data_IF_941246798064
#
_entry.id   IF_941246798064
#
_cell.length_a   1.000
_cell.length_b   1.000
_cell.length_c   1.000
_cell.angle_alpha   90.00
_cell.angle_beta   90.00
_cell.angle_gamma   90.00
#
_symmetry.space_group_name_H-M   'P 1'
#
loop_
_entity.id
_entity.type
_entity.pdbx_description
1 polymer ?
#
# COMPACT_ATOMS: atom_id res chain seq x y z
N UNK A 1 -20.58 -22.67 -9.26
CA UNK A 1 -19.91 -21.39 -8.38
C UNK A 1 -19.53 -20.35 -9.38
N UNK A 2 -19.91 -19.07 -8.69
CA UNK A 2 -19.65 -17.75 -9.15
C UNK A 2 -18.43 -17.56 -8.96
N UNK A 3 -17.09 -17.34 -10.16
CA UNK A 3 -16.01 -16.82 -10.16
C UNK A 3 -15.69 -15.52 -9.13
N UNK A 4 -15.20 -15.67 -7.95
CA UNK A 4 -14.89 -14.29 -7.15
C UNK A 4 -14.05 -13.30 -8.21
N UNK A 5 -14.89 -12.19 -8.57
CA UNK A 5 -13.97 -11.43 -9.44
C UNK A 5 -12.90 -10.77 -9.01
N UNK A 6 -11.99 -10.99 -9.62
CA UNK A 6 -10.41 -10.46 -9.39
C UNK A 6 -10.32 -9.01 -8.27
N UNK A 7 -9.73 -9.25 -7.30
CA UNK A 7 -9.43 -7.78 -6.48
C UNK A 7 -8.22 -7.72 -6.46
N UNK A 8 -7.73 -6.28 -6.11
CA UNK A 8 -6.51 -5.43 -6.04
C UNK A 8 -5.23 -6.33 -5.79
N UNK A 9 -5.32 -6.94 -4.87
CA UNK A 9 -4.35 -7.98 -4.35
C UNK A 9 -4.14 -8.89 -5.36
N UNK A 10 -4.48 -9.28 -6.42
CA UNK A 10 -4.46 -10.36 -7.04
C UNK A 10 -3.56 -9.86 -8.10
N UNK A 11 -4.78 -8.54 -8.47
CA UNK A 11 -4.53 -8.45 -9.65
C UNK A 11 -2.47 -7.03 -9.72
N UNK A 12 -2.79 -7.02 -8.59
CA UNK A 12 -1.07 -6.07 -8.60
C UNK A 12 -0.51 -7.30 -8.62
N UNK A 13 -0.77 -8.74 -8.20
CA UNK A 13 0.49 -9.50 -8.48
C UNK A 13 0.64 -10.47 -10.02
N UNK A 14 -0.62 -10.36 -10.52
CA UNK A 14 -0.35 -10.25 -12.08
C UNK A 14 0.11 -8.96 -12.59
N UNK A 15 0.14 -7.89 -12.43
CA UNK A 15 0.77 -6.99 -13.09
C UNK A 15 1.75 -6.71 -12.56
N UNK A 16 3.04 -7.45 -11.56
CA UNK A 16 4.20 -7.59 -11.55
C UNK A 16 4.90 -8.70 -12.22
N UNK A 17 4.24 -9.69 -12.60
CA UNK A 17 4.62 -10.83 -13.65
C UNK A 17 4.14 -10.43 -14.96
N UNK A 18 3.76 -9.66 -15.30
CA UNK A 18 3.97 -8.89 -16.44
C UNK A 18 5.98 -8.77 -16.97
N UNK A 19 6.45 -8.75 -15.99
CA UNK A 19 7.50 -8.25 -16.31
C UNK A 19 8.54 -9.17 -15.98
N UNK A 20 8.26 -10.54 -15.80
CA UNK A 20 8.63 -11.99 -15.74
C UNK A 20 7.94 -12.95 -14.59
N UNK A 21 8.94 -14.16 -14.58
CA UNK A 21 8.18 -15.02 -13.66
C UNK A 21 9.26 -14.71 -12.58
N UNK A 22 8.14 -15.02 -11.40
CA UNK A 22 8.99 -14.34 -10.14
C UNK A 22 8.58 -15.04 -9.06
N UNK A 23 9.03 -15.80 -8.53
CA UNK A 23 8.86 -16.88 -6.77
C UNK A 23 8.03 -15.92 -6.13
N UNK A 24 6.84 -16.78 -5.35
CA UNK A 24 6.44 -15.67 -4.14
C UNK A 24 6.54 -14.55 -3.18
N UNK A 25 7.91 -14.96 -2.75
CA UNK A 25 8.79 -14.46 -2.41
C UNK A 25 9.21 -12.72 -2.80
N UNK A 26 9.63 -13.05 -4.29
CA UNK A 26 10.00 -12.11 -4.96
C UNK A 26 8.39 -11.28 -5.62
N UNK A 27 7.73 -11.63 -5.50
CA UNK A 27 6.22 -11.34 -5.18
C UNK A 27 5.93 -10.11 -3.84
N UNK A 28 6.20 -10.76 -2.58
CA UNK A 28 6.19 -10.16 -1.85
C UNK A 28 7.43 -8.89 -1.40
N UNK A 29 8.58 -9.18 -1.73
CA UNK A 29 9.28 -8.26 -1.92
C UNK A 29 8.76 -6.94 -3.04
N UNK A 30 8.61 -7.46 -4.24
CA UNK A 30 8.25 -6.47 -5.28
C UNK A 30 6.76 -5.48 -4.61
N UNK A 31 5.85 -6.51 -4.11
CA UNK A 31 4.69 -5.53 -3.42
C UNK A 31 4.71 -4.32 -2.32
N UNK A 32 6.27 -4.80 -1.50
CA UNK A 32 6.70 -4.05 -0.30
C UNK A 32 7.02 -2.73 -1.01
N UNK A 33 7.55 -3.16 -1.69
CA UNK A 33 8.67 -2.07 -2.45
C UNK A 33 8.14 -0.90 -3.22
N UNK A 34 7.09 -1.56 -4.33
CA UNK A 34 6.12 -0.63 -5.04
C UNK A 34 5.28 -0.17 -4.71
N UNK A 35 4.37 -0.62 -4.13
CA UNK A 35 3.24 0.02 -3.53
C UNK A 35 3.05 -0.30 -2.33
N UNK A 36 3.52 -0.85 -1.26
CA UNK A 36 3.29 -0.60 -0.30
C UNK A 36 3.58 0.11 0.84
N UNK A 37 3.62 1.23 0.36
CA UNK A 37 3.27 2.61 0.93
C UNK A 37 2.08 3.49 0.53
N UNK A 38 1.20 3.01 -0.26
CA UNK A 38 -0.41 2.78 -0.41
C UNK A 38 -1.24 1.52 -0.27
N UNK A 39 -0.48 0.45 -0.63
CA UNK A 39 -1.22 -0.29 -1.01
C UNK A 39 -0.86 -1.68 0.37
N UNK A 40 -1.68 -2.12 1.07
CA UNK A 40 -1.04 -2.93 2.19
C UNK A 40 -1.66 -4.59 1.75
N UNK A 41 -0.23 -4.87 1.69
CA UNK A 41 -0.17 -6.39 1.47
C UNK A 41 0.52 -7.06 2.21
N UNK A 42 0.15 -8.12 2.90
CA UNK A 42 0.36 -9.07 3.82
C UNK A 42 1.09 -10.45 2.93
N UNK A 43 2.28 -10.81 3.43
CA UNK A 43 2.95 -12.10 2.78
C UNK A 43 1.93 -13.15 2.83
N UNK A 44 1.10 -13.36 3.92
CA UNK A 44 -0.57 -14.55 3.58
C UNK A 44 -1.06 -14.00 3.07
N UNK A 45 -1.39 -12.51 2.51
CA UNK A 45 -2.51 -12.52 1.46
C UNK A 45 -1.80 -12.79 0.17
N UNK A 46 -0.54 -12.81 -0.30
CA UNK A 46 0.14 -12.78 -1.71
C UNK A 46 -0.16 -14.55 -1.87
N UNK A 47 0.58 -15.26 -0.84
CA UNK A 47 0.39 -16.84 -0.96
C UNK A 47 -0.78 -17.19 -1.35
N UNK A 48 -2.17 -16.59 -0.34
CA UNK A 48 -3.41 -16.78 -0.46
C UNK A 48 -3.87 -16.48 -2.25
N UNK A 49 -3.60 -15.26 -2.25
CA UNK A 49 -3.87 -15.02 -3.90
C UNK A 49 -3.22 -15.63 -4.93
N UNK A 50 -1.81 -16.06 -5.02
CA UNK A 50 -1.07 -17.03 -5.67
C UNK A 50 -1.73 -18.60 -5.48
N UNK A 51 -2.68 -19.28 -4.81
CA UNK A 51 -3.18 -20.05 -4.52
C UNK A 51 -4.76 -20.27 -4.94
N UNK A 52 -4.99 -19.53 -5.18
CA UNK A 52 -6.40 -18.83 -5.72
C UNK A 52 -6.35 -18.63 -7.30
N UNK A 53 -5.24 -18.02 -8.13
CA UNK A 53 -5.40 -17.67 -9.04
C UNK A 53 -4.43 -18.80 -9.98
N UNK A 54 -3.37 -19.95 -9.19
CA UNK A 54 -3.04 -21.32 -9.83
C UNK A 54 -4.52 -21.93 -9.96
N UNK A 55 -5.29 -21.90 -8.87
CA UNK A 55 -6.69 -22.86 -9.07
C UNK A 55 -7.66 -22.37 -9.88
N UNK A 56 -7.31 -21.10 -10.48
CA UNK A 56 -8.38 -20.38 -11.45
C UNK A 56 -7.58 -20.15 -12.93
N UNK A 57 -6.43 -20.63 -12.99
CA UNK A 57 -5.86 -21.09 -13.93
C UNK A 57 -4.60 -19.77 -14.89
N UNK A 58 -4.97 -18.79 -14.11
CA UNK A 58 -4.55 -17.04 -13.84
C UNK A 58 -2.77 -17.21 -14.31
N UNK A 59 -2.17 -18.12 -13.32
CA UNK A 59 -0.91 -18.32 -13.71
C UNK A 59 -0.85 -19.73 -13.56
N UNK A 60 0.41 -19.62 -14.02
CA UNK A 60 1.47 -21.05 -14.16
C UNK A 60 2.65 -21.40 -13.31
N UNK A 61 2.48 -22.56 -12.44
CA UNK A 61 3.93 -22.63 -11.73
C UNK A 61 4.73 -23.19 -11.92
N UNK A 62 6.30 -22.95 -12.12
CA UNK A 62 7.06 -23.77 -13.08
C UNK A 62 7.79 -25.13 -12.34
N UNK A 63 8.71 -25.27 -12.44
CA UNK A 63 9.61 -26.20 -11.91
C UNK A 63 10.05 -25.74 -10.55
N UNK A 64 10.56 -26.59 -9.57
CA UNK A 64 10.68 -26.50 -8.21
C UNK A 64 12.35 -26.09 -8.24
N UNK A 65 12.37 -24.81 -8.69
CA UNK A 65 13.88 -24.70 -8.19
C UNK A 65 15.09 -24.94 -6.90
N UNK A 66 16.44 -24.97 -7.01
CA UNK A 66 17.07 -25.10 -5.40
C UNK A 66 15.82 -24.30 -4.47
N UNK A 67 16.31 -24.94 -3.30
CA UNK A 67 15.45 -24.66 -1.74
C UNK A 67 13.97 -24.99 -2.03
N UNK A 68 13.29 -25.86 -2.70
CA UNK A 68 11.37 -25.66 -3.05
C UNK A 68 10.52 -24.21 -3.76
N UNK A 69 11.56 -23.07 -4.33
CA UNK A 69 10.83 -21.88 -4.88
C UNK A 69 10.44 -21.93 -6.23
N UNK A 70 9.04 -22.57 -5.89
CA UNK A 70 8.54 -22.13 -7.21
C UNK A 70 7.91 -21.28 -8.04
N UNK A 71 8.55 -20.48 -9.20
CA UNK A 71 8.59 -19.80 -9.68
C UNK A 71 6.75 -19.12 -10.40
N UNK A 72 6.48 -18.44 -10.57
CA UNK A 72 4.73 -18.03 -10.91
C UNK A 72 5.17 -17.51 -12.42
N UNK A 73 4.12 -17.69 -13.37
CA UNK A 73 4.59 -17.20 -14.27
C UNK A 73 2.69 -16.94 -15.51
N UNK A 74 2.83 -15.59 -15.28
CA UNK A 74 1.42 -15.43 -15.89
C UNK A 74 0.67 -16.47 -17.03
N UNK A 75 -0.46 -16.53 -17.33
CA UNK A 75 -1.07 -17.27 -18.03
C UNK A 75 -1.97 -16.51 -19.24
N UNK A 76 -2.45 -16.65 -20.42
CA UNK A 76 -3.40 -16.15 -21.52
C UNK A 76 -4.42 -15.30 -20.79
N UNK A 77 -5.04 -16.12 -20.11
CA UNK A 77 -6.13 -15.97 -19.16
C UNK A 77 -6.15 -14.68 -17.78
N UNK A 78 -4.79 -14.89 -17.20
CA UNK A 78 -3.39 -14.32 -16.46
C UNK A 78 -4.54 -13.05 -17.23
N UNK A 79 -3.43 -12.60 -18.53
CA UNK A 79 -3.20 -11.20 -18.95
C UNK A 79 -4.67 -11.03 -19.16
N UNK A 80 -5.67 -11.50 -19.61
CA UNK A 80 -7.12 -10.86 -20.45
C UNK A 80 -7.24 -10.40 -18.87
N UNK A 81 -7.61 -11.52 -17.83
CA UNK A 81 -8.24 -10.93 -16.62
C UNK A 81 -7.36 -9.75 -16.21
N UNK A 82 -5.98 -9.51 -15.90
CA UNK A 82 -5.15 -7.88 -15.73
C UNK A 82 -6.18 -6.80 -16.44
N UNK A 83 -6.04 -7.14 -18.06
CA UNK A 83 -6.71 -6.08 -18.99
C UNK A 83 -7.78 -5.49 -18.57
N UNK A 84 -8.14 -6.57 -18.09
CA UNK A 84 -10.32 -6.65 -17.88
C UNK A 84 -10.38 -5.63 -16.35
N UNK A 85 -9.23 -5.90 -15.41
CA UNK A 85 -9.46 -5.28 -13.92
C UNK A 85 -8.58 -3.88 -14.01
N UNK A 86 -7.82 -3.42 -15.21
CA UNK A 86 -6.84 -2.44 -14.89
C UNK A 86 -8.11 -1.26 -15.86
N UNK A 87 -8.89 -1.60 -16.50
CA UNK A 87 -9.89 -0.67 -17.07
C UNK A 87 -11.40 -0.42 -16.39
N UNK A 88 -11.46 -1.19 -15.02
CA UNK A 88 -12.37 -1.37 -14.08
C UNK A 88 -11.84 0.97 -13.50
N UNK A 89 -13.51 1.17 -12.99
CA UNK A 89 -13.42 2.33 -12.50
C UNK A 89 -12.78 1.53 -11.13
N UNK A 90 -11.87 2.31 -10.32
CA UNK A 90 -11.11 2.34 -8.81
C UNK A 90 -12.49 2.43 -8.16
N UNK A 91 -12.46 1.29 -6.67
CA UNK A 91 -13.93 1.66 -5.78
C UNK A 91 -13.14 3.03 -5.04
N UNK A 92 -14.40 3.94 -3.86
CA UNK A 92 -14.39 4.54 -3.29
C UNK A 92 -12.91 4.23 -2.10
N UNK A 93 -12.43 5.12 -1.67
CA UNK A 93 -10.98 5.26 -0.61
C UNK A 93 -11.74 5.03 0.82
N UNK A 94 -11.20 4.32 1.34
CA UNK A 94 -11.61 4.02 2.71
C UNK A 94 -10.53 4.01 3.30
N UNK A 95 -10.98 5.66 4.17
CA UNK A 95 -9.65 6.16 5.47
C UNK A 95 -9.88 5.62 6.62
N UNK A 96 -8.71 5.30 6.90
CA UNK A 96 -8.87 4.56 8.44
C UNK A 96 -7.57 4.89 9.10
N UNK A 97 -7.95 5.95 9.82
CA UNK A 97 -6.40 6.85 10.54
C UNK A 97 -7.07 7.28 11.65
N UNK A 98 -6.22 6.52 12.13
CA UNK A 98 -5.95 6.19 14.00
C UNK A 98 -5.61 6.81 14.60
N UNK A 99 -5.25 8.57 14.42
CA UNK A 99 -4.68 9.50 15.07
C UNK A 99 -5.82 10.09 15.14
N UNK A 100 -7.04 10.30 13.73
CA UNK A 100 -8.22 11.33 14.54
C UNK A 100 -9.26 10.48 15.07
N UNK A 101 -9.06 9.04 15.44
CA UNK A 101 -10.09 8.42 16.48
C UNK A 101 -9.72 8.65 17.93
N UNK A 102 -8.01 8.68 17.97
CA UNK A 102 -7.32 8.76 19.21
C UNK A 102 -7.76 10.39 19.64
N UNK A 103 -7.67 11.23 18.53
CA UNK A 103 -8.22 12.80 18.45
C UNK A 103 -9.99 12.75 19.05
N UNK A 104 -10.65 12.53 18.74
CA UNK A 104 -11.92 12.19 18.57
C UNK A 104 -12.68 11.72 19.89
N UNK A 105 -11.85 10.83 20.76
CA UNK A 105 -11.66 10.32 21.86
C UNK A 105 -10.89 11.08 22.82
N UNK A 106 -10.13 12.33 22.76
CA UNK A 106 -9.12 12.82 23.22
C UNK A 106 -9.47 13.29 24.95
N UNK A 107 -11.04 13.62 25.23
CA UNK A 107 -11.34 13.74 26.82
C UNK A 107 -11.38 12.60 27.30
N UNK A 108 -11.05 11.45 26.89
CA UNK A 108 -10.88 10.16 28.37
C UNK A 108 -9.27 10.03 28.13
N UNK A 109 -8.19 11.08 27.64
CA UNK A 109 -6.92 10.97 28.15
C UNK A 109 -6.18 11.95 28.84
N UNK A 110 -4.94 11.53 29.82
CA UNK A 110 -4.10 12.83 30.05
C UNK A 110 -3.96 13.39 29.13
N UNK A 111 -4.36 14.92 29.07
CA UNK A 111 -4.16 16.06 28.05
C UNK A 111 -1.79 16.02 27.53
N UNK A 112 -1.15 15.52 28.47
CA UNK A 112 0.08 15.20 28.36
C UNK A 112 0.41 13.75 27.33
N UNK A 113 -0.84 12.87 27.74
CA UNK A 113 -0.60 11.56 26.86
C UNK A 113 -0.83 11.57 25.01
N UNK A 114 -1.78 12.57 25.29
CA UNK A 114 -2.10 13.12 23.82
C UNK A 114 -1.00 14.37 22.90
N UNK A 115 -1.01 14.96 23.97
CA UNK A 115 0.26 15.67 23.09
C UNK A 115 1.57 14.87 22.77
N UNK A 116 1.76 13.61 24.10
CA UNK A 116 3.04 12.93 23.70
C UNK A 116 2.65 12.03 22.26
N UNK A 117 1.58 11.86 21.99
CA UNK A 117 1.34 11.15 20.87
C UNK A 117 1.19 11.34 19.48
N UNK A 118 0.86 13.22 19.75
CA UNK A 118 0.84 14.02 18.38
C UNK A 118 1.88 13.79 18.31
N UNK A 119 2.71 14.78 19.22
CA UNK A 119 4.34 14.99 18.89
C UNK A 119 5.39 13.58 17.84
N UNK A 120 4.86 12.58 18.72
CA UNK A 120 5.60 11.47 18.16
C UNK A 120 4.90 10.99 16.79
N UNK A 121 3.56 11.19 16.19
CA UNK A 121 3.26 10.63 15.41
C UNK A 121 3.93 11.83 13.72
N UNK A 122 3.66 12.97 14.25
CA UNK A 122 3.80 14.41 13.38
C UNK A 122 5.46 13.74 13.01
N UNK A 123 6.72 13.34 14.25
CA UNK A 123 7.83 13.02 13.88
C UNK A 123 8.29 11.96 12.45
N UNK A 124 7.10 11.12 12.86
CA UNK A 124 6.95 10.11 12.00
C UNK A 124 6.65 10.22 10.45
N UNK A 125 5.97 11.30 10.09
CA UNK A 125 5.32 11.85 9.28
C UNK A 125 6.27 12.62 8.38
N UNK A 126 7.15 13.52 9.38
CA UNK A 126 8.32 14.38 8.97
C UNK A 126 9.17 13.17 7.94
N UNK A 127 9.21 12.34 8.79
CA UNK A 127 10.34 11.13 8.58
C UNK A 127 9.83 10.49 6.99
N UNK A 128 8.49 10.12 6.89
CA UNK A 128 8.04 9.62 5.85
C UNK A 128 8.06 10.47 4.67
N UNK A 129 7.86 12.00 4.75
CA UNK A 129 7.90 13.07 3.85
C UNK A 129 9.11 12.98 3.17
N UNK A 130 10.59 12.95 4.19
CA UNK A 130 11.70 13.44 3.84
C UNK A 130 12.11 11.72 2.77
N UNK A 131 12.18 10.60 3.29
CA UNK A 131 12.26 9.66 2.71
C UNK A 131 11.27 9.83 0.85
N UNK A 132 9.79 10.23 1.09
CA UNK A 132 9.48 10.51 0.00
C UNK A 132 9.96 11.45 -1.10
N UNK A 133 10.53 12.58 -0.71
CA UNK A 133 11.23 13.38 -1.66
C UNK A 133 12.28 13.17 -2.15
N UNK A 134 13.43 12.41 -0.99
CA UNK A 134 14.20 11.67 -1.29
C UNK A 134 13.97 10.38 -2.90
N UNK A 135 13.28 9.72 -2.60
CA UNK A 135 12.82 8.39 -3.41
C UNK A 135 12.50 9.74 -4.93
N UNK A 136 11.55 11.13 -4.37
CA UNK A 136 11.11 11.72 -5.59
C UNK A 136 12.49 12.01 -6.36
N UNK A 137 13.70 12.72 -5.82
CA UNK A 137 14.67 13.12 -6.43
C UNK A 137 15.40 11.75 -6.64
N UNK A 138 15.63 10.80 -6.86
CA UNK A 138 16.52 9.45 -7.18
C UNK A 138 15.40 9.21 -8.56
N UNK A 139 14.93 8.54 -8.15
CA UNK A 139 13.88 7.59 -9.43
C UNK A 139 13.83 8.58 -10.42
N UNK A 140 14.37 8.10 -11.47
CA UNK A 140 14.53 8.42 -12.45
C UNK A 140 12.82 8.69 -13.57
N UNK A 141 12.95 8.45 -15.15
CA UNK A 141 11.65 8.54 -15.98
C UNK A 141 10.28 8.00 -15.75
N UNK A 142 10.11 6.96 -14.98
CA UNK A 142 9.08 6.22 -14.70
C UNK A 142 7.60 7.50 -14.82
N UNK A 143 7.37 8.31 -15.13
CA UNK A 143 5.97 8.98 -14.88
C UNK A 143 4.76 8.33 -13.90
N UNK A 144 4.74 7.23 -14.12
CA UNK A 144 3.14 6.30 -13.38
C UNK A 144 4.29 6.48 -11.53
N UNK A 145 5.05 6.11 -11.41
CA UNK A 145 5.94 5.93 -10.36
C UNK A 145 5.64 7.20 -9.19
N UNK A 146 6.14 7.94 -10.31
CA UNK A 146 6.43 9.82 -10.08
C UNK A 146 4.79 9.93 -9.77
N UNK A 147 3.73 10.33 -10.70
CA UNK A 147 2.34 10.54 -10.09
C UNK A 147 2.06 9.85 -8.86
N UNK A 148 2.20 8.44 -8.50
CA UNK A 148 2.07 7.92 -6.84
C UNK A 148 2.74 7.91 -5.47
N UNK A 149 3.83 8.31 -6.22
CA UNK A 149 5.09 9.16 -5.13
C UNK A 149 4.48 10.96 -4.50
N UNK A 150 3.84 11.31 -5.52
CA UNK A 150 3.47 12.96 -5.45
C UNK A 150 2.81 13.11 -4.91
N UNK A 151 1.52 12.07 -4.89
CA UNK A 151 0.30 11.78 -3.90
C UNK A 151 0.41 11.50 -2.40
N UNK A 152 1.67 10.88 -2.37
CA UNK A 152 2.61 10.91 -1.19
C UNK A 152 3.37 11.65 -0.54
N UNK A 153 3.57 12.33 -1.14
CA UNK A 153 4.31 13.74 -0.85
C UNK A 153 2.89 14.78 -0.27
N UNK A 154 2.31 14.92 -1.51
CA UNK A 154 1.08 15.93 -1.26
C UNK A 154 0.10 15.52 -0.02
N UNK A 155 -0.16 14.32 0.33
CA UNK A 155 -0.67 13.73 1.66
C UNK A 155 0.17 14.17 2.65
N UNK A 156 1.26 13.87 3.06
CA UNK A 156 2.32 13.87 4.25
C UNK A 156 1.90 15.92 4.34
N UNK A 157 2.23 16.47 3.59
CA UNK A 157 2.18 17.82 3.77
C UNK A 157 1.03 18.22 4.43
N UNK A 158 0.08 17.82 4.04
CA UNK A 158 -1.63 18.20 4.39
C UNK A 158 -1.75 17.32 5.58
N UNK A 159 -0.94 16.26 6.09
CA UNK A 159 -1.51 15.54 6.86
C UNK A 159 -0.32 16.42 8.21
N UNK A 160 0.69 16.88 8.19
CA UNK A 160 1.48 17.71 8.98
C UNK A 160 0.87 19.11 9.15
N UNK A 161 0.40 19.65 8.08
CA UNK A 161 -0.57 21.18 8.18
C UNK A 161 -1.82 20.66 9.33
N UNK A 162 -2.47 19.64 9.16
CA UNK A 162 -3.12 19.52 10.17
C UNK A 162 -2.61 18.98 11.81
N UNK A 163 -1.45 18.57 11.94
CA UNK A 163 -0.67 18.37 13.15
C UNK A 163 -0.18 19.50 13.70
N UNK A 164 -0.14 20.57 13.13
CA UNK A 164 0.08 22.21 13.59
C UNK A 164 -1.22 22.33 13.55
N UNK A 165 -2.14 22.38 13.30
CA UNK A 165 -3.70 23.06 13.35
C UNK A 165 -3.82 22.35 14.48
N UNK A 166 -4.24 21.28 14.91
CA UNK A 166 -5.13 20.49 16.03
C UNK A 166 -3.88 20.66 17.34
N UNK A 167 -2.54 21.28 17.15
CA UNK A 167 -1.87 21.41 18.29
C UNK A 167 -2.81 22.92 18.51
N UNK A 168 -2.84 23.69 17.94
CA UNK A 168 -3.01 25.25 17.94
C UNK A 168 -4.95 25.28 18.17
N UNK A 169 -5.42 23.84 18.00
CA UNK A 169 -6.62 24.32 18.89
C UNK A 169 -7.06 23.33 20.29
N UNK A 170 -6.49 22.51 20.36
CA UNK A 170 -6.61 21.84 21.95
C UNK A 170 -5.81 22.70 22.70
N UNK A 171 -4.61 23.56 22.54
CA UNK A 171 -3.92 24.63 23.24
C UNK A 171 -4.71 25.83 23.89
N UNK A 172 -6.25 26.07 22.89
CA UNK A 172 -6.66 27.20 23.34
C UNK A 172 -7.82 26.54 24.28
N UNK A 173 -8.42 25.43 24.48
CA UNK A 173 -9.21 24.71 25.54
C UNK A 173 -9.33 24.91 26.89
N UNK A 174 -7.78 25.55 27.48
CA UNK A 174 -7.61 24.78 28.81
C UNK A 174 -7.53 26.39 29.86
N UNK A 175 -8.91 27.52 29.44
CA UNK A 175 -9.70 28.48 30.09
C UNK A 175 -10.85 28.21 30.65
#
# INVERSE_FOLDING_TARGET
MAERPLNATAASLLGFLHEGSKTGWDLVVTAQERIGKFWSITTSQVYRELAAMERAGLIEAGERGARERKPYTLTEDGRRAFAEWIERDPGPENIRYPMLLTVAFGAHLPPERLAAMLHSHRAAHESQLAEYEHEAAVHGSNRFALATLDFGIVYERAVLEWFDRVGNRLGQGSR
#
